data_IF_734842921551
#
_entry.id   IF_734842921551
#
_cell.length_a   1.000
_cell.length_b   1.000
_cell.length_c   1.000
_cell.angle_alpha   90.00
_cell.angle_beta   90.00
_cell.angle_gamma   90.00
#
_symmetry.space_group_name_H-M   'P 1'
#
loop_
_entity.id
_entity.type
_entity.pdbx_description
1 polymer ?
#
# COMPACT_ATOMS: atom_id res chain seq x y z
N UNK A 1 -3.68 1.95 19.08
CA UNK A 1 -5.13 1.40 18.23
C UNK A 1 -4.75 0.69 17.00
N UNK A 2 -4.26 -0.31 16.52
CA UNK A 2 -3.67 -0.51 15.41
C UNK A 2 -5.40 -0.56 14.43
N UNK A 3 -4.92 0.59 13.72
CA UNK A 3 -5.89 1.31 12.73
C UNK A 3 -5.98 0.16 11.69
N UNK A 4 -7.49 -0.96 11.57
CA UNK A 4 -7.57 -1.93 10.72
C UNK A 4 -7.54 -1.23 9.38
N UNK A 5 -6.30 -1.17 8.63
CA UNK A 5 -6.53 -0.96 7.48
C UNK A 5 -7.23 -1.41 6.55
N UNK A 6 -8.43 -0.55 5.83
CA UNK A 6 -9.45 -1.44 5.50
C UNK A 6 -9.24 -1.70 3.80
N UNK A 7 -8.98 -2.59 2.84
CA UNK A 7 -8.77 -2.81 1.32
C UNK A 7 -10.05 -2.47 0.83
N UNK A 8 -10.44 -1.83 -0.41
CA UNK A 8 -11.34 -2.26 -0.93
C UNK A 8 -10.64 -1.72 -2.39
N UNK A 9 -11.19 -3.53 -2.74
CA UNK A 9 -10.64 -3.48 -4.66
C UNK A 9 -11.43 -2.32 -5.97
N UNK A 10 -10.16 -2.25 -6.27
CA UNK A 10 -10.23 -1.05 -7.23
C UNK A 10 -11.60 -1.20 -8.81
N UNK A 11 -12.50 -1.14 -8.70
CA UNK A 11 -13.41 -1.29 -9.93
C UNK A 11 -13.12 -1.43 -11.02
N UNK A 12 -12.68 -3.03 -12.18
CA UNK A 12 -12.10 -2.63 -13.37
C UNK A 12 -10.64 -2.91 -13.64
N UNK A 13 -9.95 -3.17 -12.14
CA UNK A 13 -8.42 -3.55 -12.10
C UNK A 13 -8.57 -4.59 -10.66
N UNK A 14 -8.55 -6.07 -11.56
CA UNK A 14 -8.12 -7.58 -10.50
C UNK A 14 -6.90 -6.68 -9.85
N UNK A 15 -6.31 -7.41 -8.46
CA UNK A 15 -4.96 -7.52 -8.44
C UNK A 15 -4.82 -6.11 -7.67
N UNK A 16 -5.68 -5.04 -7.50
CA UNK A 16 -5.81 -3.73 -7.25
C UNK A 16 -6.57 -3.26 -6.07
N UNK A 17 -6.10 -2.81 -4.93
CA UNK A 17 -6.66 -2.14 -3.75
C UNK A 17 -6.52 -0.85 -3.13
N UNK A 18 -7.71 -0.13 -2.76
CA UNK A 18 -7.03 0.96 -2.21
C UNK A 18 -7.69 1.20 -0.65
N UNK A 19 -6.63 2.15 0.18
CA UNK A 19 -7.33 1.99 1.59
C UNK A 19 -7.76 3.12 1.61
N UNK A 20 -8.95 3.27 2.86
CA UNK A 20 -9.41 4.73 3.02
C UNK A 20 -8.71 5.74 2.87
N UNK A 21 -7.26 5.74 3.51
CA UNK A 21 -6.09 6.60 3.47
C UNK A 21 -5.61 7.41 2.09
N UNK A 22 -6.47 6.29 1.25
CA UNK A 22 -5.70 7.24 -0.55
C UNK A 22 -4.23 5.91 -0.99
N UNK A 23 -3.88 5.03 -0.30
CA UNK A 23 -3.02 4.21 -0.47
C UNK A 23 -3.16 2.80 -1.56
N UNK A 24 -2.88 2.78 -2.75
CA UNK A 24 -2.66 2.16 -3.59
C UNK A 24 -1.88 1.04 -3.49
N UNK A 25 -2.23 -0.44 -3.13
CA UNK A 25 -1.75 -1.92 -3.24
C UNK A 25 -2.21 -2.49 -4.54
N UNK A 26 -1.08 -3.06 -5.55
CA UNK A 26 -1.38 -3.35 -6.74
C UNK A 26 -0.59 -4.72 -6.52
N UNK A 27 -0.70 -5.95 -6.73
CA UNK A 27 -0.18 -7.18 -6.81
C UNK A 27 0.65 -7.84 -8.50
N UNK A 28 1.73 -7.43 -8.60
CA UNK A 28 2.10 -7.79 -9.76
C UNK A 28 2.58 -8.95 -9.81
N UNK A 29 2.87 -9.69 -10.67
CA UNK A 29 3.04 -11.57 -10.92
C UNK A 29 4.36 -11.92 -11.50
N UNK A 30 4.95 -11.16 -11.60
CA UNK A 30 6.24 -11.26 -12.29
C UNK A 30 7.84 -10.63 -11.69
N UNK A 31 8.99 -11.96 -11.87
CA UNK A 31 9.00 -12.77 -11.92
C UNK A 31 7.81 -14.03 -10.82
N UNK A 32 7.97 -12.99 -9.50
CA UNK A 32 7.14 -14.07 -8.43
C UNK A 32 6.14 -12.46 -8.40
N UNK A 33 5.08 -13.54 -7.28
CA UNK A 33 4.05 -12.32 -6.41
C UNK A 33 4.75 -11.32 -5.83
N UNK A 34 4.08 -10.34 -5.83
CA UNK A 34 5.07 -9.25 -5.26
C UNK A 34 3.75 -8.09 -5.20
N UNK A 35 3.81 -7.37 -3.78
CA UNK A 35 2.77 -6.14 -3.85
C UNK A 35 3.54 -5.12 -3.82
N UNK A 36 3.23 -4.34 -4.71
CA UNK A 36 3.96 -2.83 -4.67
C UNK A 36 2.79 -1.78 -3.99
N UNK A 37 3.42 -0.82 -2.86
CA UNK A 37 2.60 0.32 -2.05
C UNK A 37 3.00 1.51 -2.76
N UNK A 38 1.82 2.40 -3.53
CA UNK A 38 1.84 3.75 -3.97
C UNK A 38 1.31 4.72 -2.72
N UNK A 39 1.71 6.05 -2.02
CA UNK A 39 1.33 6.59 -1.53
C UNK A 39 0.36 7.45 -2.30
N UNK A 40 -0.92 7.78 -1.20
CA UNK A 40 -1.91 8.87 -1.83
C UNK A 40 -1.25 9.44 -2.77
N UNK A 41 -1.52 10.09 -3.89
CA UNK A 41 -0.82 10.87 -4.81
C UNK A 41 0.34 10.55 -5.40
N UNK A 42 1.10 9.68 -5.10
CA UNK A 42 2.09 9.46 -5.84
C UNK A 42 2.04 8.73 -7.64
N UNK A 43 3.06 8.91 -7.59
CA UNK A 43 2.60 8.56 -9.36
C UNK A 43 3.56 6.83 -9.69
N UNK A 44 4.18 6.90 -8.62
CA UNK A 44 5.19 4.79 -7.92
C UNK A 44 5.58 4.80 -7.06
N UNK A 45 5.56 3.49 -6.66
CA UNK A 45 5.41 2.72 -5.57
C UNK A 45 6.83 2.81 -4.19
N UNK A 46 6.63 2.97 -3.23
CA UNK A 46 7.64 3.42 -2.49
C UNK A 46 8.33 2.54 -1.73
N UNK A 47 7.41 1.24 -1.92
CA UNK A 47 7.50 -0.08 -1.13
C UNK A 47 7.26 -0.86 -1.81
N UNK A 48 8.06 -2.46 -1.45
CA UNK A 48 7.71 -3.32 -2.20
C UNK A 48 7.59 -4.61 -1.46
N UNK A 49 6.77 -5.29 -1.46
CA UNK A 49 6.60 -6.93 -0.42
C UNK A 49 5.92 -8.37 -1.08
N UNK A 50 6.69 -9.08 -0.50
CA UNK A 50 5.98 -10.47 -1.12
C UNK A 50 4.69 -11.17 -0.19
N UNK A 51 5.27 -10.85 0.88
CA UNK A 51 4.13 -10.59 2.04
C UNK A 51 2.97 -9.73 2.38
N UNK A 52 1.48 -10.13 2.11
CA UNK A 52 0.62 -9.45 2.66
C UNK A 52 0.58 -8.63 3.62
N UNK A 53 0.79 -9.56 5.35
CA UNK A 53 0.96 -8.64 6.22
C UNK A 53 1.94 -7.84 6.70
N UNK A 54 3.37 -7.54 6.04
CA UNK A 54 4.10 -6.73 5.84
C UNK A 54 3.09 -5.06 4.98
N UNK A 55 2.47 -5.64 4.48
CA UNK A 55 1.92 -3.99 3.97
C UNK A 55 1.33 -3.04 4.81
N UNK A 56 0.31 -3.21 6.21
CA UNK A 56 -0.09 -2.60 6.94
C UNK A 56 1.04 -1.82 7.59
N UNK A 57 2.20 -2.71 8.15
CA UNK A 57 3.12 -2.07 8.81
C UNK A 57 4.63 -1.07 8.12
N UNK A 58 4.25 -1.09 6.82
CA UNK A 58 4.49 -0.40 5.72
C UNK A 58 4.18 0.62 5.41
N UNK A 59 2.99 1.23 5.77
CA UNK A 59 1.78 1.96 5.43
C UNK A 59 1.71 2.41 6.64
N UNK A 60 1.84 2.21 7.67
CA UNK A 60 1.95 2.85 9.22
C UNK A 60 2.89 3.57 9.16
N UNK A 61 4.51 3.04 8.51
CA UNK A 61 5.93 3.71 8.77
C UNK A 61 6.35 4.83 7.97
N UNK A 62 5.46 4.68 6.86
CA UNK A 62 5.45 5.73 5.98
C UNK A 62 4.82 6.45 6.22
N UNK A 63 3.31 6.56 6.84
CA UNK A 63 2.37 7.46 7.54
C UNK A 63 3.01 8.05 8.55
N UNK A 64 3.83 7.65 9.77
CA UNK A 64 4.63 8.24 10.63
C UNK A 64 5.56 9.17 10.24
N UNK A 65 6.55 8.74 9.18
CA UNK A 65 7.83 9.94 8.16
C UNK A 65 7.42 10.78 8.02
N UNK A 66 6.03 10.85 7.34
CA UNK A 66 5.33 12.19 6.89
C UNK A 66 4.78 13.18 7.86
N UNK A 67 4.69 12.44 9.08
CA UNK A 67 3.88 12.98 10.26
C UNK A 67 4.51 13.90 10.89
N UNK A 68 6.44 13.74 11.04
CA UNK A 68 7.20 14.23 11.12
C UNK A 68 7.20 15.53 10.64
N UNK A 69 6.77 17.01 10.96
CA UNK A 69 7.61 18.11 10.16
C UNK A 69 8.85 18.52 10.85
N UNK A 70 9.35 19.27 10.04
CA UNK A 70 11.42 19.33 9.71
C UNK A 70 11.33 20.65 10.34
#
# INVERSE_FOLDING_TARGET
MADKLRWRQKRGAPDCWETQCGYTIALCRLPNNRYTITAPGGSAPFAYTNERDDITPLILAHKQAQAVPA
#
